data_IF_851595395181
#
_entry.id   IF_851595395181
#
_cell.length_a   1.000
_cell.length_b   1.000
_cell.length_c   1.000
_cell.angle_alpha   90.00
_cell.angle_beta   90.00
_cell.angle_gamma   90.00
#
_symmetry.space_group_name_H-M   'P 1'
#
loop_
_entity.id
_entity.type
_entity.pdbx_description
1 polymer ?
#
# COMPACT_ATOMS: atom_id res chain seq x y z
N UNK A 1 -20.04 -24.58 12.41
CA UNK A 1 -20.47 -23.51 11.24
C UNK A 1 -19.21 -22.70 11.03
N UNK A 2 -18.68 -22.86 9.81
CA UNK A 2 -17.12 -21.98 9.47
C UNK A 2 -17.77 -20.26 9.30
N UNK A 3 -17.21 -19.44 10.12
CA UNK A 3 -17.62 -18.32 10.10
C UNK A 3 -17.66 -17.93 8.75
N UNK A 4 -17.72 -16.75 7.81
CA UNK A 4 -17.75 -16.73 6.32
C UNK A 4 -16.38 -15.34 6.86
N UNK A 5 -15.48 -15.63 5.48
CA UNK A 5 -14.92 -14.62 6.01
C UNK A 5 -14.93 -13.52 4.98
N UNK A 6 -14.30 -12.58 5.37
CA UNK A 6 -14.19 -10.70 4.48
C UNK A 6 -14.16 -10.88 3.57
N UNK A 7 -13.48 -11.73 2.78
CA UNK A 7 -13.52 -11.65 1.15
C UNK A 7 -15.09 -12.13 0.85
N UNK A 8 -15.26 -13.61 1.52
CA UNK A 8 -16.37 -13.70 0.35
C UNK A 8 -17.50 -13.13 1.09
N UNK A 9 -17.28 -12.56 2.32
CA UNK A 9 -18.71 -11.38 2.17
C UNK A 9 -18.44 -10.09 1.40
N UNK A 10 -17.39 -9.71 1.09
CA UNK A 10 -17.33 -8.71 -0.29
C UNK A 10 -17.93 -9.09 -1.61
N UNK A 11 -17.21 -10.64 -1.49
CA UNK A 11 -17.97 -11.50 -2.81
C UNK A 11 -19.17 -11.31 -2.74
N UNK A 12 -19.88 -11.53 -1.86
CA UNK A 12 -21.28 -11.81 -1.59
C UNK A 12 -22.32 -10.78 -1.87
N UNK A 13 -21.60 -9.29 -1.32
CA UNK A 13 -22.31 -7.98 -1.72
C UNK A 13 -22.32 -7.97 -3.03
N UNK A 14 -21.67 -8.52 -4.00
CA UNK A 14 -21.12 -8.09 -5.63
C UNK A 14 -22.94 -8.62 -5.98
N UNK A 15 -23.34 -10.22 -5.28
CA UNK A 15 -24.81 -10.72 -5.86
C UNK A 15 -25.99 -10.38 -4.91
N UNK A 16 -26.28 -9.65 -4.42
CA UNK A 16 -27.32 -9.26 -3.36
C UNK A 16 -27.10 -7.80 -3.31
N UNK A 17 -27.53 -7.26 -4.03
CA UNK A 17 -27.47 -5.78 -4.43
C UNK A 17 -29.39 -5.06 -3.67
N UNK A 18 -29.94 -6.17 -2.98
CA UNK A 18 -31.12 -6.03 -2.47
C UNK A 18 -30.97 -5.19 -1.10
N UNK A 19 -32.16 -4.54 -0.80
CA UNK A 19 -32.28 -3.66 0.34
C UNK A 19 -32.13 -3.99 2.01
N UNK A 20 -31.75 -5.38 1.98
CA UNK A 20 -32.28 -6.21 3.02
C UNK A 20 -30.74 -6.84 3.78
N UNK A 21 -29.49 -7.16 2.94
CA UNK A 21 -28.22 -6.90 3.65
C UNK A 21 -27.49 -6.20 4.29
N UNK A 22 -28.08 -4.53 3.83
CA UNK A 22 -27.86 -3.55 4.62
C UNK A 22 -27.12 -3.66 5.80
N UNK A 23 -27.45 -4.73 6.80
CA UNK A 23 -27.48 -4.75 8.12
C UNK A 23 -25.51 -4.76 8.58
N UNK A 24 -25.21 -5.13 7.22
CA UNK A 24 -23.06 -5.23 7.63
C UNK A 24 -22.54 -3.81 7.61
N UNK A 25 -23.32 -2.98 7.51
CA UNK A 25 -22.62 -1.44 7.41
C UNK A 25 -22.25 -0.77 8.42
N UNK A 26 -21.41 -1.75 9.76
CA UNK A 26 -20.41 -1.09 10.60
C UNK A 26 -18.97 -0.94 9.96
N UNK A 27 -18.85 0.77 10.87
CA UNK A 27 -17.14 1.03 10.14
C UNK A 27 -16.52 0.09 10.55
N UNK A 28 -16.02 -0.08 9.16
CA UNK A 28 -15.09 -1.33 9.20
C UNK A 28 -13.34 -0.97 9.85
N UNK A 29 -13.06 0.64 9.60
CA UNK A 29 -12.23 1.25 10.22
C UNK A 29 -12.09 2.15 11.24
N UNK A 30 -12.95 2.30 12.14
CA UNK A 30 -12.73 3.10 13.14
C UNK A 30 -11.89 4.14 13.09
N UNK A 31 -11.85 5.52 13.18
CA UNK A 31 -11.22 5.95 13.13
C UNK A 31 -10.34 6.29 14.60
N UNK A 32 -8.94 6.10 14.04
CA UNK A 32 -8.02 5.84 15.07
C UNK A 32 -8.10 3.90 15.73
N UNK A 33 -7.19 4.30 16.45
CA UNK A 33 -6.91 2.78 17.51
C UNK A 33 -5.88 2.68 18.11
N UNK A 34 -6.37 1.70 19.48
CA UNK A 34 -5.58 1.77 20.89
C UNK A 34 -5.48 0.59 21.19
N UNK A 35 -3.96 0.69 21.01
CA UNK A 35 -3.41 -0.68 21.40
C UNK A 35 -1.85 -0.89 22.15
N UNK A 36 -1.99 -1.06 23.02
CA UNK A 36 -1.01 -1.53 24.67
C UNK A 36 0.01 -2.36 24.42
N UNK A 37 1.39 -2.61 24.14
CA UNK A 37 2.68 -2.55 24.09
C UNK A 37 2.81 -3.06 25.76
N UNK A 38 3.52 -4.00 26.15
CA UNK A 38 4.30 -4.39 27.11
C UNK A 38 5.05 -3.99 27.05
N UNK A 39 6.20 -2.87 28.18
CA UNK A 39 7.10 -2.24 27.89
C UNK A 39 8.31 -3.24 28.48
N UNK A 40 9.10 -3.83 27.76
CA UNK A 40 10.21 -4.85 28.49
C UNK A 40 11.39 -3.92 29.14
N UNK A 41 11.92 -4.08 30.37
CA UNK A 41 12.36 -3.42 31.27
C UNK A 41 13.64 -3.83 31.27
N UNK A 42 14.79 -2.54 31.28
CA UNK A 42 15.96 -2.62 31.96
C UNK A 42 15.46 -2.79 33.67
N UNK A 43 15.56 -3.43 34.27
CA UNK A 43 15.18 -3.62 35.88
C UNK A 43 14.87 -2.23 36.73
N UNK A 44 13.69 -2.66 37.69
CA UNK A 44 14.08 -2.96 38.96
C UNK A 44 12.59 -2.55 39.79
N UNK A 45 12.03 -3.51 40.14
CA UNK A 45 10.63 -3.30 40.75
C UNK A 45 9.14 -3.84 39.95
N UNK A 46 8.81 -4.88 39.83
CA UNK A 46 7.23 -5.53 40.26
C UNK A 46 6.10 -5.39 39.67
N UNK A 47 6.49 -4.34 38.61
CA UNK A 47 5.03 -4.38 37.43
C UNK A 47 5.61 -3.67 36.32
N UNK A 48 4.91 -4.51 35.35
CA UNK A 48 5.11 -4.42 33.66
C UNK A 48 4.28 -2.86 33.58
N UNK A 49 5.14 -2.35 32.88
CA UNK A 49 4.84 -0.95 32.56
C UNK A 49 3.92 -1.16 31.09
N UNK A 50 2.92 -1.04 30.67
CA UNK A 50 2.28 -0.82 29.76
C UNK A 50 2.63 0.49 28.77
N UNK A 51 2.32 0.39 27.53
CA UNK A 51 2.45 1.88 26.86
C UNK A 51 1.27 1.81 25.63
N UNK A 52 -0.11 2.48 25.79
CA UNK A 52 -0.68 2.93 25.22
C UNK A 52 -0.33 3.28 24.30
N UNK A 53 -0.48 2.77 22.71
CA UNK A 53 -0.26 3.52 21.41
C UNK A 53 -1.94 3.92 20.84
N UNK A 54 -2.01 5.48 20.07
CA UNK A 54 -3.03 5.87 20.06
C UNK A 54 -2.79 6.10 18.41
N UNK A 55 -3.42 5.34 17.38
CA UNK A 55 -3.53 5.73 16.32
C UNK A 55 -4.44 6.99 15.60
N UNK A 56 -3.93 8.00 14.90
CA UNK A 56 -4.71 9.12 14.65
C UNK A 56 -5.00 9.04 13.35
N UNK A 57 -6.14 9.39 12.52
CA UNK A 57 -6.09 9.56 10.75
C UNK A 57 -5.92 8.87 9.80
N UNK A 58 -6.03 7.26 10.88
CA UNK A 58 -6.03 6.00 10.19
C UNK A 58 -6.00 5.66 8.81
N UNK A 59 -7.54 7.00 7.76
CA UNK A 59 -7.78 6.54 6.52
C UNK A 59 -6.62 6.49 5.60
N UNK A 60 -5.65 7.00 6.14
CA UNK A 60 -4.52 6.94 5.44
C UNK A 60 -3.86 5.76 4.83
N UNK A 61 -4.08 4.72 5.50
CA UNK A 61 -3.47 3.33 5.66
C UNK A 61 -4.26 2.26 4.87
N UNK A 62 -5.43 2.48 5.69
CA UNK A 62 -7.21 1.86 5.69
C UNK A 62 -7.22 1.49 4.21
N UNK A 63 -7.11 2.57 3.13
CA UNK A 63 -7.98 1.82 1.71
C UNK A 63 -6.62 0.94 1.16
N UNK A 64 -5.48 0.97 1.46
CA UNK A 64 -4.12 0.37 1.04
C UNK A 64 -4.05 -0.97 1.79
N UNK A 65 -4.39 -1.02 2.91
CA UNK A 65 -4.66 -2.61 3.81
C UNK A 65 -5.62 -3.46 3.08
N UNK A 66 -6.95 -2.47 2.63
CA UNK A 66 -7.83 -3.32 1.82
C UNK A 66 -7.48 -4.14 0.49
N UNK A 67 -6.95 -2.97 -0.20
CA UNK A 67 -6.49 -3.30 -1.49
C UNK A 67 -5.43 -4.44 -1.65
N UNK A 68 -4.68 -4.56 -0.61
CA UNK A 68 -3.68 -5.67 -0.72
C UNK A 68 -4.07 -6.66 0.00
N UNK A 69 -5.62 -6.35 0.76
CA UNK A 69 -6.20 -8.00 1.35
C UNK A 69 -6.84 -8.28 0.02
N UNK A 70 -7.63 -7.65 -0.89
CA UNK A 70 -8.00 -8.04 -1.85
C UNK A 70 -7.65 -8.69 -2.95
N UNK A 71 -6.30 -8.04 -3.00
CA UNK A 71 -5.48 -8.68 -4.12
C UNK A 71 -4.71 -9.98 -3.63
N UNK A 72 -4.37 -9.98 -2.55
CA UNK A 72 -3.76 -11.21 -1.80
C UNK A 72 -4.61 -12.65 -2.04
N UNK A 73 -6.21 -12.09 -1.82
CA UNK A 73 -7.10 -13.13 -1.74
C UNK A 73 -7.61 -14.11 -3.08
N UNK A 74 -7.18 -12.55 -4.38
CA UNK A 74 -7.93 -12.80 -5.33
C UNK A 74 -6.52 -13.49 -5.92
N UNK A 75 -5.35 -12.85 -5.89
CA UNK A 75 -4.12 -13.52 -6.65
C UNK A 75 -3.63 -14.60 -6.07
N UNK A 76 -3.34 -16.06 -6.05
CA UNK A 76 -2.25 -16.51 -5.52
C UNK A 76 -1.28 -16.52 -5.92
N UNK A 77 -0.86 -16.34 -7.18
CA UNK A 77 0.44 -16.09 -7.42
C UNK A 77 1.24 -15.29 -6.52
N UNK A 78 0.59 -13.90 -7.31
CA UNK A 78 0.86 -12.39 -6.05
C UNK A 78 1.33 -12.80 -4.77
N UNK A 79 0.13 -14.15 -4.06
CA UNK A 79 0.34 -14.28 -2.68
C UNK A 79 1.50 -14.71 -1.96
N UNK A 80 2.10 -15.72 -3.17
CA UNK A 80 3.41 -16.59 -3.10
C UNK A 80 4.49 -15.59 -3.39
N UNK A 81 4.44 -14.76 -4.40
CA UNK A 81 5.57 -13.56 -4.61
C UNK A 81 5.51 -12.34 -3.50
N UNK A 82 4.73 -12.54 -2.55
CA UNK A 82 4.64 -11.43 -2.13
C UNK A 82 5.42 -11.89 -0.59
N UNK A 83 5.21 -13.36 -0.17
CA UNK A 83 5.41 -13.75 0.98
C UNK A 83 7.14 -14.19 0.73
N UNK A 84 7.56 -14.39 -0.20
CA UNK A 84 8.79 -14.41 -0.15
C UNK A 84 9.56 -12.78 0.20
N UNK A 85 9.27 -11.65 0.03
CA UNK A 85 9.50 -10.54 0.44
C UNK A 85 9.08 -10.00 1.93
N UNK A 86 7.94 -10.21 2.10
CA UNK A 86 7.21 -9.62 3.55
C UNK A 86 7.77 -11.05 4.56
N UNK A 87 8.13 -12.02 3.87
CA UNK A 87 7.46 -13.13 5.17
C UNK A 87 6.34 -14.04 4.82
N UNK A 88 6.27 -15.67 4.34
CA UNK A 88 4.92 -15.98 4.75
C UNK A 88 4.30 -15.88 5.71
N UNK A 89 5.40 -15.87 7.30
CA UNK A 89 4.21 -15.69 8.26
C UNK A 89 3.42 -14.31 8.70
N UNK A 90 4.17 -13.39 7.82
CA UNK A 90 3.35 -11.95 7.90
C UNK A 90 2.24 -12.01 6.79
N UNK A 91 2.27 -12.45 5.85
CA UNK A 91 1.48 -12.91 5.00
C UNK A 91 -0.23 -13.68 5.64
N UNK A 92 0.48 -14.46 5.94
CA UNK A 92 -0.75 -15.21 6.50
C UNK A 92 -1.49 -14.73 7.51
N UNK A 93 -0.37 -14.21 8.81
CA UNK A 93 -1.05 -13.48 10.07
C UNK A 93 -1.96 -12.20 9.76
N UNK A 94 -1.34 -11.33 8.47
CA UNK A 94 -2.06 -10.30 8.03
C UNK A 94 -3.50 -11.02 7.32
N UNK A 95 -3.92 -11.95 6.43
CA UNK A 95 -4.52 -12.39 6.19
C UNK A 95 -5.57 -12.30 7.33
N UNK A 96 -5.19 -13.42 8.20
CA UNK A 96 -5.78 -14.01 9.79
C UNK A 96 -6.92 -12.62 10.23
N UNK A 97 -5.84 -11.81 10.42
CA UNK A 97 -6.04 -10.34 11.02
C UNK A 97 -7.45 -9.87 10.39
N UNK A 98 -7.32 -9.40 9.20
CA UNK A 98 -7.96 -8.96 8.02
C UNK A 98 -9.32 -10.23 8.03
N UNK A 99 -9.17 -11.13 8.01
CA UNK A 99 -10.56 -12.11 8.09
C UNK A 99 -11.17 -11.95 9.59
N UNK A 100 -10.49 -11.75 10.80
CA UNK A 100 -11.02 -11.48 12.20
C UNK A 100 -11.89 -10.38 12.09
N UNK A 101 -11.48 -9.45 11.39
CA UNK A 101 -11.65 -7.73 11.34
C UNK A 101 -10.77 -7.17 12.32
N UNK A 102 -9.90 -7.59 12.85
CA UNK A 102 -8.41 -6.96 13.58
C UNK A 102 -8.32 -5.89 13.11
N UNK A 103 -8.78 -5.18 12.93
CA UNK A 103 -8.17 -3.85 12.17
C UNK A 103 -6.86 -2.64 12.66
N UNK A 104 -7.33 -2.88 13.85
CA UNK A 104 -6.35 -2.27 14.73
C UNK A 104 -5.15 -2.83 15.03
N UNK A 105 -5.05 -4.03 14.75
CA UNK A 105 -3.90 -5.03 14.73
C UNK A 105 -3.23 -5.17 13.61
N UNK A 106 -4.00 -5.05 12.82
CA UNK A 106 -3.44 -4.94 11.07
C UNK A 106 -2.84 -3.91 10.57
N UNK A 107 -2.98 -2.17 11.17
CA UNK A 107 -2.62 -1.28 10.95
C UNK A 107 -1.05 -1.42 11.76
N UNK A 108 -1.10 -1.51 12.96
CA UNK A 108 0.14 -2.06 14.16
C UNK A 108 1.04 -3.05 13.23
N UNK A 109 0.59 -4.03 12.94
CA UNK A 109 1.11 -4.93 12.41
C UNK A 109 1.75 -4.25 10.99
N UNK A 110 1.77 -3.34 10.10
CA UNK A 110 1.82 -3.25 8.84
C UNK A 110 3.26 -1.86 9.93
N UNK A 111 2.80 -0.97 10.68
CA UNK A 111 3.57 0.16 10.70
C UNK A 111 4.90 -0.25 11.84
N UNK A 112 4.79 -1.25 12.43
CA UNK A 112 5.23 -1.66 13.56
C UNK A 112 7.02 -1.64 13.33
N UNK A 113 7.58 -1.53 11.76
CA UNK A 113 8.82 -1.88 11.99
C UNK A 113 9.78 -0.25 11.92
N UNK A 114 8.20 0.26 11.94
CA UNK A 114 8.42 1.94 11.26
C UNK A 114 8.03 2.70 12.48
N UNK A 115 7.87 2.35 13.51
CA UNK A 115 7.93 3.64 14.91
C UNK A 115 9.16 3.65 15.23
N UNK A 116 10.41 2.60 14.83
CA UNK A 116 11.87 2.87 15.23
C UNK A 116 12.07 4.74 14.56
N UNK A 117 11.98 5.09 13.43
CA UNK A 117 12.24 6.12 12.66
C UNK A 117 11.49 7.33 12.36
N UNK A 118 11.21 8.03 12.69
CA UNK A 118 10.80 9.57 12.90
C UNK A 118 9.97 9.85 12.02
N UNK A 119 9.31 8.55 10.74
CA UNK A 119 8.29 9.63 10.31
C UNK A 119 7.04 10.06 10.64
N UNK A 120 6.56 9.37 11.80
CA UNK A 120 5.38 9.70 12.73
C UNK A 120 5.44 11.22 13.30
N UNK A 121 4.75 11.82 13.67
CA UNK A 121 4.81 13.02 14.12
C UNK A 121 4.32 12.37 15.32
N UNK A 122 4.88 12.04 16.72
CA UNK A 122 4.85 11.39 17.93
C UNK A 122 4.76 12.42 18.93
N UNK A 123 3.51 12.51 20.06
CA UNK A 123 3.26 13.21 21.52
C UNK A 123 3.51 12.29 22.37
N UNK A 124 4.33 12.41 23.37
CA UNK A 124 4.48 11.59 24.61
C UNK A 124 3.64 12.04 25.77
N UNK A 125 2.62 11.65 26.04
CA UNK A 125 1.74 12.02 27.21
C UNK A 125 1.59 10.64 28.10
N UNK A 126 2.08 10.77 29.10
CA UNK A 126 1.78 10.36 30.21
C UNK A 126 1.94 8.43 30.06
N UNK A 127 2.53 8.30 29.51
CA UNK A 127 2.85 6.70 29.29
C UNK A 127 2.01 6.12 28.22
N UNK A 128 1.50 7.26 27.47
CA UNK A 128 0.72 7.27 26.38
C UNK A 128 1.92 7.54 24.89
N UNK A 129 1.65 6.97 23.56
CA UNK A 129 2.07 7.30 22.94
C UNK A 129 1.04 7.62 21.21
N UNK A 130 1.01 8.76 20.56
CA UNK A 130 0.25 8.91 19.80
C UNK A 130 0.66 9.16 18.45
N UNK A 131 -0.04 8.26 17.58
CA UNK A 131 0.93 8.33 16.10
C UNK A 131 -0.30 9.09 15.15
N UNK A 132 0.63 10.46 14.44
CA UNK A 132 -0.35 10.72 13.25
C UNK A 132 -0.14 10.24 12.12
N UNK A 133 -0.94 9.48 11.53
CA UNK A 133 -0.82 9.18 10.02
C UNK A 133 -0.90 9.86 8.83
N UNK A 134 -1.37 10.91 9.15
CA UNK A 134 -2.01 12.13 7.84
C UNK A 134 -0.46 12.70 7.66
N UNK A 135 -0.73 12.79 6.09
CA UNK A 135 0.03 13.60 5.38
C UNK A 135 1.71 13.05 4.77
N UNK A 136 1.74 11.26 5.33
CA UNK A 136 2.76 10.22 4.67
C UNK A 136 1.88 9.11 4.09
N UNK A 137 1.23 9.12 3.57
CA UNK A 137 -0.09 8.74 2.59
C UNK A 137 0.16 7.76 1.96
N UNK A 138 1.48 7.71 1.08
CA UNK A 138 1.73 7.24 0.24
C UNK A 138 3.56 5.97 0.48
N UNK A 139 4.10 6.82 1.66
CA UNK A 139 4.82 6.50 1.84
C UNK A 139 4.49 5.38 3.34
N UNK A 140 3.20 5.62 4.29
CA UNK A 140 3.02 4.68 4.95
C UNK A 140 2.77 3.46 4.07
N UNK A 141 2.23 3.31 3.21
CA UNK A 141 2.66 1.76 2.35
C UNK A 141 3.61 1.73 1.74
N UNK A 142 4.14 2.49 0.98
CA UNK A 142 5.27 1.67 0.19
C UNK A 142 6.45 1.51 0.62
N UNK A 143 6.95 2.11 1.97
CA UNK A 143 8.23 2.22 2.52
C UNK A 143 8.43 0.59 2.86
N UNK A 144 7.52 -0.43 3.39
CA UNK A 144 7.63 -1.48 3.25
C UNK A 144 7.97 -2.59 1.85
N UNK A 145 7.91 -1.57 1.10
CA UNK A 145 7.87 -2.43 -0.05
C UNK A 145 9.05 -2.02 -0.82
N UNK A 146 10.27 -0.70 -0.48
CA UNK A 146 11.35 -0.33 -1.27
C UNK A 146 12.02 -1.08 -1.36
N UNK A 147 12.48 -2.31 -0.53
CA UNK A 147 12.98 -3.57 -1.26
C UNK A 147 12.71 -4.05 -2.48
N UNK A 148 11.77 -4.38 -2.56
CA UNK A 148 10.81 -4.91 -3.20
C UNK A 148 10.78 -4.51 -5.02
N UNK A 149 10.69 -3.10 -4.64
CA UNK A 149 11.02 -1.83 -5.80
C UNK A 149 12.12 -1.39 -5.72
N UNK A 150 13.00 -1.81 -5.09
CA UNK A 150 14.59 -1.22 -5.33
C UNK A 150 15.12 -2.07 -6.72
N UNK A 151 16.11 -0.55 -7.14
CA UNK A 151 16.46 -0.56 -8.69
C UNK A 151 18.37 -0.42 -8.76
N UNK A 152 18.62 -0.60 -9.57
CA UNK A 152 20.02 -0.74 -9.93
C UNK A 152 20.41 0.09 -11.28
N UNK A 153 21.08 1.18 -11.57
CA UNK A 153 21.46 1.88 -12.84
C UNK A 153 23.03 2.39 -12.37
N UNK A 154 23.93 1.85 -13.71
CA UNK A 154 25.08 1.74 -13.81
C UNK A 154 24.88 3.48 -14.47
N UNK A 155 26.53 4.39 -14.14
CA UNK A 155 25.83 5.57 -14.61
C UNK A 155 27.86 5.83 -14.87
N UNK A 156 28.45 6.21 -16.22
CA UNK A 156 29.91 6.58 -16.56
C UNK A 156 30.13 8.36 -16.31
N UNK A 157 31.13 8.63 -16.18
CA UNK A 157 31.22 10.27 -16.21
C UNK A 157 32.78 10.07 -17.04
N UNK A 158 32.30 11.21 -18.36
CA UNK A 158 33.85 10.95 -19.55
C UNK A 158 34.61 11.97 -18.76
N UNK A 159 34.55 12.93 -17.82
CA UNK A 159 35.55 13.43 -16.98
C UNK A 159 36.51 12.35 -16.13
N UNK A 160 37.56 12.25 -17.06
CA UNK A 160 38.87 11.05 -16.56
C UNK A 160 38.83 11.05 -15.39
N UNK A 161 39.24 12.81 -14.69
CA UNK A 161 39.79 13.01 -13.38
C UNK A 161 38.80 12.79 -12.38
N UNK A 162 37.25 12.51 -12.88
CA UNK A 162 36.19 12.44 -12.02
C UNK A 162 36.48 11.02 -10.78
N UNK A 163 36.47 11.27 -9.37
CA UNK A 163 36.78 10.27 -8.50
C UNK A 163 35.82 9.35 -8.37
N UNK A 164 34.63 9.57 -9.03
CA UNK A 164 33.18 8.81 -9.26
C UNK A 164 32.95 8.31 -10.76
N UNK A 165 33.95 8.19 -11.40
CA UNK A 165 33.86 7.70 -12.78
C UNK A 165 33.13 7.07 -13.04
N UNK A 166 33.21 5.81 -12.26
CA UNK A 166 32.31 4.83 -12.29
C UNK A 166 31.46 4.27 -11.46
N UNK A 167 30.08 4.81 -11.36
CA UNK A 167 28.84 4.24 -10.21
C UNK A 167 27.88 3.43 -10.26
N UNK A 168 27.62 2.15 -9.43
CA UNK A 168 27.05 2.15 -9.77
C UNK A 168 25.60 2.30 -8.27
N UNK A 169 24.42 2.75 -8.43
CA UNK A 169 23.95 3.28 -7.96
C UNK A 169 22.24 2.07 -7.55
N UNK A 170 21.86 1.51 -6.23
CA UNK A 170 21.17 1.38 -5.65
C UNK A 170 20.13 2.23 -5.10
N UNK A 171 18.63 2.97 -5.91
CA UNK A 171 18.06 3.87 -5.95
C UNK A 171 16.81 3.50 -5.58
N UNK A 172 16.49 4.14 -4.56
CA UNK A 172 15.09 5.33 -4.66
C UNK A 172 14.64 6.33 -5.32
N UNK A 173 15.55 7.57 -5.13
CA UNK A 173 15.99 8.43 -5.90
C UNK A 173 17.21 8.88 -6.02
N UNK A 174 17.57 9.86 -6.98
CA UNK A 174 19.07 10.16 -8.00
C UNK A 174 19.26 11.93 -7.54
N UNK A 175 20.17 12.33 -6.49
CA UNK A 175 21.10 13.87 -6.95
C UNK A 175 22.56 13.27 -6.81
N UNK A 176 23.17 13.68 -8.04
CA UNK A 176 24.48 13.49 -7.66
C UNK A 176 25.04 14.99 -8.45
N UNK A 177 25.92 15.54 -7.74
CA UNK A 177 26.47 17.10 -8.63
C UNK A 177 27.79 16.96 -9.29
N UNK A 178 28.18 16.63 -10.73
CA UNK A 178 29.41 16.50 -10.94
C UNK A 178 29.22 17.61 -12.61
N UNK A 179 30.13 18.10 -12.83
CA UNK A 179 30.76 18.89 -13.58
C UNK A 179 30.99 18.61 -14.92
N UNK A 180 30.99 17.19 -14.86
CA UNK A 180 31.18 16.69 -16.67
C UNK A 180 29.51 16.15 -16.76
N UNK A 181 29.51 15.92 -18.04
CA UNK A 181 28.37 14.78 -19.00
C UNK A 181 29.03 13.38 -18.57
N UNK A 182 27.35 13.08 -17.89
CA UNK A 182 27.26 11.82 -17.55
C UNK A 182 26.11 10.94 -17.76
N UNK A 183 26.82 9.95 -18.45
CA UNK A 183 25.57 8.68 -19.26
C UNK A 183 25.34 7.79 -18.08
N UNK A 184 24.03 7.19 -18.50
CA UNK A 184 23.46 6.54 -17.74
C UNK A 184 22.99 4.60 -18.40
N UNK A 185 23.09 3.81 -17.85
CA UNK A 185 22.84 2.75 -18.72
C UNK A 185 20.65 2.59 -17.91
N UNK A 186 20.34 2.00 -18.96
CA UNK A 186 19.41 1.67 -18.68
C UNK A 186 19.21 1.31 -16.95
N UNK A 187 18.12 1.18 -16.34
CA UNK A 187 17.71 0.71 -15.10
C UNK A 187 16.87 -0.46 -14.72
N UNK A 188 17.82 -1.23 -13.92
CA UNK A 188 16.90 -2.82 -13.95
C UNK A 188 16.81 -3.21 -12.36
N UNK A 189 15.53 -3.54 -12.18
CA UNK A 189 15.21 -4.26 -10.47
C UNK A 189 15.91 -5.24 -10.52
N UNK A 190 16.22 -4.29 -9.02
CA UNK A 190 17.13 -5.85 -8.02
C UNK A 190 16.17 -7.26 -7.91
N UNK A 191 15.49 -7.34 -8.07
CA UNK A 191 14.69 -8.86 -7.79
C UNK A 191 13.61 -8.91 -9.15
N UNK A 192 14.07 -8.88 -10.06
CA UNK A 192 13.34 -8.93 -11.15
C UNK A 192 12.02 -7.88 -11.40
N UNK A 193 11.07 -7.72 -11.66
CA UNK A 193 10.07 -7.10 -12.23
C UNK A 193 9.05 -7.28 -11.12
N UNK A 194 9.06 -6.12 -10.09
CA UNK A 194 7.88 -6.20 -9.08
C UNK A 194 6.53 -6.85 -9.41
N UNK A 195 6.22 -7.54 -8.50
CA UNK A 195 4.75 -8.34 -8.71
C UNK A 195 3.65 -7.28 -8.39
N UNK A 196 3.82 -5.71 -7.82
CA UNK A 196 2.79 -4.83 -8.09
C UNK A 196 3.86 -2.96 -8.62
N UNK A 197 2.88 -2.26 -8.60
CA UNK A 197 3.51 -0.85 -9.22
C UNK A 197 2.11 -0.23 -8.26
N UNK A 198 3.05 0.74 -7.80
CA UNK A 198 2.01 2.10 -7.43
C UNK A 198 2.30 3.41 -7.83
N UNK A 199 1.44 4.00 -8.15
CA UNK A 199 1.90 5.25 -8.75
C UNK A 199 1.61 6.60 -8.01
N UNK A 200 2.09 7.14 -7.58
CA UNK A 200 1.37 8.15 -6.51
C UNK A 200 0.95 9.36 -7.02
N UNK A 201 -0.24 9.53 -7.56
CA UNK A 201 -0.52 10.25 -8.06
C UNK A 201 -0.92 11.78 -7.73
N UNK A 202 -0.60 11.86 -6.65
CA UNK A 202 -0.56 13.48 -5.79
C UNK A 202 0.78 13.88 -6.56
N UNK A 203 1.44 13.48 -6.85
CA UNK A 203 2.93 14.34 -7.60
C UNK A 203 2.70 14.57 -9.00
N UNK A 204 1.48 14.26 -9.78
CA UNK A 204 1.33 14.70 -11.04
C UNK A 204 0.62 15.80 -10.98
N UNK A 205 0.55 16.86 -12.20
CA UNK A 205 0.05 17.70 -12.70
C UNK A 205 -1.81 17.32 -12.96
N UNK A 206 -2.76 18.16 -12.20
CA UNK A 206 -3.74 18.17 -13.12
C UNK A 206 -4.11 17.58 -14.47
N UNK A 207 -3.73 18.30 -15.40
CA UNK A 207 -3.15 18.38 -16.66
C UNK A 207 -2.66 16.79 -17.73
N UNK A 208 -1.79 16.43 -16.70
CA UNK A 208 -1.25 15.21 -17.05
C UNK A 208 -1.82 14.35 -17.00
N UNK A 209 -2.98 13.63 -16.36
CA UNK A 209 -4.06 12.96 -15.61
C UNK A 209 -5.28 12.66 -16.65
N UNK A 210 -5.34 13.33 -17.63
CA UNK A 210 -6.79 13.44 -18.94
C UNK A 210 -7.07 11.71 -19.16
N UNK A 211 -6.29 11.18 -18.90
CA UNK A 211 -6.28 9.64 -18.83
C UNK A 211 -5.20 8.88 -17.93
N UNK A 212 -6.20 7.43 -17.26
CA UNK A 212 -5.53 6.74 -16.23
C UNK A 212 -5.24 5.23 -17.23
N UNK A 213 -4.38 4.82 -17.32
CA UNK A 213 -4.48 3.46 -18.35
C UNK A 213 -5.18 2.31 -17.41
N UNK A 214 -5.65 1.80 -17.70
CA UNK A 214 -6.40 0.35 -17.26
C UNK A 214 -5.28 -0.71 -17.69
N UNK A 215 -4.30 -0.22 -18.10
CA UNK A 215 -3.00 -1.32 -18.20
C UNK A 215 -1.41 -0.67 -18.87
N UNK A 216 -0.48 -1.31 -17.97
CA UNK A 216 0.97 -0.16 -18.00
C UNK A 216 1.31 -1.25 -18.65
N UNK A 217 2.34 -0.73 -19.42
CA UNK A 217 3.50 -1.66 -20.08
C UNK A 217 4.72 -1.61 -19.17
N UNK A 218 5.39 -2.14 -18.44
CA UNK A 218 6.49 -1.85 -18.02
C UNK A 218 7.98 -2.81 -18.48
N UNK A 219 8.76 -2.56 -19.46
CA UNK A 219 9.80 -3.58 -20.38
C UNK A 219 8.88 -4.62 -21.20
N UNK A 220 9.16 -5.92 -20.78
CA UNK A 220 8.02 -6.68 -20.99
C UNK A 220 6.97 -7.09 -20.64
N UNK A 221 7.06 -6.89 -19.74
CA UNK A 221 5.81 -7.26 -18.33
C UNK A 221 4.96 -6.27 -18.66
N UNK A 222 3.37 -6.75 -18.53
CA UNK A 222 2.27 -6.25 -18.53
C UNK A 222 1.60 -6.01 -17.18
N UNK A 223 0.89 -4.81 -16.60
CA UNK A 223 0.66 -4.74 -15.36
C UNK A 223 -1.05 -4.41 -15.43
N UNK A 224 -2.20 -4.62 -15.26
CA UNK A 224 -3.52 -4.61 -14.65
C UNK A 224 -3.54 -4.14 -13.50
N UNK A 225 -4.53 -2.36 -13.73
CA UNK A 225 -4.96 -1.42 -12.35
C UNK A 225 -5.92 -2.51 -11.94
N UNK A 226 -5.36 -2.94 -10.29
CA UNK A 226 -6.37 -3.66 -9.81
C UNK A 226 -7.10 -2.92 -8.53
N UNK A 227 -6.58 -1.21 -8.14
CA UNK A 227 -6.84 -0.71 -7.01
C UNK A 227 -6.67 0.41 -7.41
N UNK A 228 -7.22 1.28 -6.60
CA UNK A 228 -6.98 3.00 -6.47
C UNK A 228 -6.99 3.40 -5.00
N UNK A 229 -6.23 4.61 -4.35
CA UNK A 229 -6.62 5.29 -3.15
C UNK A 229 -7.25 6.23 -3.52
N UNK A 230 -8.59 7.25 -2.89
CA UNK A 230 -9.15 7.78 -3.10
C UNK A 230 -9.37 9.27 -2.04
N UNK A 231 -8.81 10.64 -2.37
CA UNK A 231 -8.79 11.11 -1.27
C UNK A 231 -10.39 12.67 -1.94
N UNK A 232 -10.86 12.52 -0.65
CA UNK A 232 -12.46 13.69 -0.22
C UNK A 232 -11.62 14.61 0.12
N UNK A 233 -11.54 16.12 -0.42
CA UNK A 233 -10.89 17.34 -0.33
C UNK A 233 -11.89 18.09 0.93
N UNK A 234 -12.79 17.90 0.88
CA UNK A 234 -14.54 18.36 1.61
C UNK A 234 -13.42 17.51 3.17
N UNK A 235 -13.79 16.36 3.03
CA UNK A 235 -13.73 16.06 4.42
C UNK A 235 -12.75 15.24 4.81
N UNK A 236 -11.46 15.65 4.41
CA UNK A 236 -10.38 14.95 5.03
C UNK A 236 -9.93 13.50 4.66
N UNK A 237 -10.66 12.76 4.08
CA UNK A 237 -10.60 11.64 4.12
C UNK A 237 -9.92 10.92 3.00
N UNK A 238 -9.78 9.65 3.12
CA UNK A 238 -9.24 8.81 2.11
C UNK A 238 -10.04 7.41 1.99
N UNK A 239 -10.76 7.20 0.94
CA UNK A 239 -11.09 5.92 0.88
C UNK A 239 -10.47 5.31 0.04
N UNK A 240 -10.96 3.56 -0.91
CA UNK A 240 -10.13 3.31 -1.73
C UNK A 240 -11.40 2.80 -3.05
N UNK A 241 -11.04 2.44 -4.07
CA UNK A 241 -11.44 1.40 -5.25
C UNK A 241 -10.48 0.30 -5.30
N UNK A 242 -11.49 -0.87 -5.72
CA UNK A 242 -10.58 -1.93 -6.04
C UNK A 242 -11.33 -2.90 -6.79
N UNK A 243 -10.85 -3.80 -7.85
CA UNK A 243 -11.26 -4.68 -7.98
C UNK A 243 -11.74 -6.11 -7.54
N UNK A 244 -12.59 -6.71 -7.47
CA UNK A 244 -12.94 -8.10 -7.39
C UNK A 244 -13.95 -8.58 -8.12
N UNK A 245 -13.78 -10.22 -8.85
CA UNK A 245 -14.31 -10.60 -9.80
C UNK A 245 -14.84 -9.77 -11.28
N UNK A 246 -13.90 -9.02 -11.55
CA UNK A 246 -14.52 -7.92 -12.45
C UNK A 246 -14.74 -6.85 -12.23
N UNK A 247 -15.59 -6.62 -11.43
CA UNK A 247 -16.14 -5.78 -10.95
C UNK A 247 -15.49 -4.66 -9.80
N UNK A 248 -15.81 -2.99 -9.86
CA UNK A 248 -14.91 -2.66 -9.11
C UNK A 248 -15.90 -1.63 -8.22
N UNK A 249 -15.29 -2.14 -6.83
CA UNK A 249 -16.05 -1.59 -5.43
C UNK A 249 -15.19 -0.73 -4.61
N UNK A 250 -16.08 0.57 -4.49
CA UNK A 250 -15.57 1.04 -3.12
C UNK A 250 -15.50 1.38 -1.77
N UNK A 251 -14.36 0.97 -0.79
CA UNK A 251 -14.20 1.33 0.31
C UNK A 251 -14.11 2.39 0.66
N UNK A 252 -15.01 2.56 1.83
CA UNK A 252 -15.28 4.57 2.28
C UNK A 252 -14.55 4.15 3.09
N UNK A 253 -14.37 2.97 4.36
CA UNK A 253 -14.19 3.03 5.70
C UNK A 253 -14.57 4.07 6.77
N UNK A 254 -15.31 5.18 6.82
CA UNK A 254 -15.62 6.18 7.62
C UNK A 254 -17.04 5.90 7.96
N UNK A 255 -17.63 5.14 7.01
CA UNK A 255 -19.52 5.37 7.02
C UNK A 255 -20.38 4.38 7.75
N UNK A 256 -21.32 4.27 8.03
CA UNK A 256 -22.23 2.60 7.82
C UNK A 256 -21.89 2.40 6.68
N UNK A 257 -22.00 2.44 5.58
CA UNK A 257 -22.27 1.79 4.16
C UNK A 257 -20.66 2.14 3.76
N UNK A 258 -19.82 1.21 4.08
CA UNK A 258 -18.08 1.52 4.01
C UNK A 258 -18.53 0.17 2.33
N UNK A 259 -18.96 -0.28 1.62
CA UNK A 259 -18.45 -0.87 0.16
C UNK A 259 -19.76 -0.75 -0.46
N UNK A 260 -19.76 -0.08 -1.68
CA UNK A 260 -19.98 0.11 -2.40
C UNK A 260 -19.67 -0.29 -3.77
N UNK A 261 -20.51 -1.04 -4.85
CA UNK A 261 -20.69 -1.35 -6.13
C UNK A 261 -20.53 -0.28 -7.11
N UNK A 262 -19.75 0.06 -7.86
CA UNK A 262 -19.39 0.97 -8.48
C UNK A 262 -19.45 0.94 -10.00
N UNK A 263 -20.44 1.38 -10.25
CA UNK A 263 -20.72 1.27 -12.19
C UNK A 263 -20.38 2.60 -13.19
N UNK A 264 -19.56 3.70 -12.03
CA UNK A 264 -18.66 4.60 -12.82
C UNK A 264 -17.53 4.81 -12.11
N UNK A 265 -17.01 5.70 -12.42
CA UNK A 265 -15.99 6.80 -11.58
C UNK A 265 -16.88 7.40 -10.55
N UNK A 266 -15.88 7.08 -9.34
CA UNK A 266 -16.26 8.84 -7.72
C UNK A 266 -16.25 9.58 -8.48
N UNK A 267 -17.05 10.94 -8.63
CA UNK A 267 -17.08 11.96 -9.64
C UNK A 267 -16.32 13.27 -8.68
N UNK A 268 -16.71 13.22 -7.44
CA UNK A 268 -15.98 14.18 -6.52
C UNK A 268 -15.00 13.35 -5.46
N UNK A 269 -14.14 12.72 -5.41
CA UNK A 269 -12.91 11.89 -5.40
C UNK A 269 -11.98 12.25 -6.22
N UNK A 270 -10.66 12.47 -5.27
CA UNK A 270 -9.45 12.57 -6.30
C UNK A 270 -8.18 11.24 -6.23
N UNK A 271 -7.96 11.21 -7.42
CA UNK A 271 -6.59 9.63 -7.16
C UNK A 271 -5.64 10.32 -6.20
N UNK A 272 -5.03 9.80 -5.35
CA UNK A 272 -4.36 9.59 -4.11
C UNK A 272 -2.93 9.10 -4.89
N UNK A 273 -3.48 7.44 -5.56
CA UNK A 273 -2.43 6.70 -5.47
C UNK A 273 -3.09 5.43 -6.71
N UNK A 274 -2.30 5.04 -7.54
CA UNK A 274 -3.43 3.87 -8.41
C UNK A 274 -2.29 2.31 -8.20
N UNK A 275 -2.73 1.28 -7.87
CA UNK A 275 -1.70 0.14 -7.42
C UNK A 275 -2.39 -0.89 -8.56
N UNK A 276 -1.10 -1.05 -9.52
CA UNK A 276 -0.93 -2.22 -10.52
C UNK A 276 -0.40 -3.66 -10.17
N UNK A 277 -1.13 -4.60 -10.61
CA UNK A 277 -0.46 -6.06 -10.74
C UNK A 277 -0.21 -6.43 -11.53
N UNK A 278 1.42 -7.15 -11.60
CA UNK A 278 1.21 -7.75 -13.08
C UNK A 278 1.34 -8.94 -13.21
N UNK A 279 -0.01 -8.34 -14.60
CA UNK A 279 -0.40 -9.86 -15.55
C UNK A 279 0.67 -11.32 -15.51
N UNK A 280 0.06 -12.26 -15.23
CA UNK A 280 0.38 -13.72 -15.62
C UNK A 280 0.83 -14.06 -16.79
N UNK A 281 0.19 -13.13 -17.66
CA UNK A 281 0.58 -13.68 -19.07
C UNK A 281 2.23 -13.33 -19.40
N UNK A 282 2.94 -13.85 -19.47
CA UNK A 282 3.96 -14.33 -20.39
C UNK A 282 3.57 -14.28 -21.64
N UNK A 283 4.34 -12.88 -22.40
CA UNK A 283 4.23 -12.47 -23.95
C UNK A 283 4.62 -13.32 -24.42
N UNK A 284 3.60 -14.15 -24.97
CA UNK A 284 4.32 -15.39 -26.23
C UNK A 284 5.82 -14.41 -26.98
N UNK A 285 6.76 -15.08 -27.02
CA UNK A 285 7.51 -14.09 -27.73
C UNK A 285 7.34 -13.98 -29.86
N UNK A 286 6.45 -13.55 -29.46
CA UNK A 286 6.26 -13.42 -31.15
C UNK A 286 5.89 -11.77 -31.58
N UNK A 287 7.00 -11.00 -31.23
CA UNK A 287 6.98 -9.48 -32.21
C UNK A 287 8.30 -9.12 -32.14
N UNK A 288 9.00 -10.48 -32.97
CA UNK A 288 10.44 -9.67 -33.93
C UNK A 288 9.82 -10.50 -35.10
N UNK A 289 9.58 -9.02 -35.56
CA UNK A 289 9.83 -8.46 -36.98
C UNK A 289 9.72 -6.78 -37.29
#
# INVERSE_FOLDING_TARGET
MRSKTLFEEIRASISNNDEEDRSFWRPVLPWGGVFNIKAERKAISGSPVYVQISLKNTCTIDGFLMILYVILRDNRGFSRELAVFLGKQFVEHFLYLMDSCNYTTVKMLWIRDRMSGRQYRSEIHQAALEIDLFGNEHENFTENLENLMSTIQKSLCTNWSCPARFQEFLKTTISIRCGGLREFSQRVFCHGPPPFVILNMQQWKSEELSYVPYNLALCQYRYSLEGATLFNKEEHHYSAAFQIDGCWMHYDGLRGNNLILLHKPPELLLLSSLVYIRSSDKTDSSWTH
#
